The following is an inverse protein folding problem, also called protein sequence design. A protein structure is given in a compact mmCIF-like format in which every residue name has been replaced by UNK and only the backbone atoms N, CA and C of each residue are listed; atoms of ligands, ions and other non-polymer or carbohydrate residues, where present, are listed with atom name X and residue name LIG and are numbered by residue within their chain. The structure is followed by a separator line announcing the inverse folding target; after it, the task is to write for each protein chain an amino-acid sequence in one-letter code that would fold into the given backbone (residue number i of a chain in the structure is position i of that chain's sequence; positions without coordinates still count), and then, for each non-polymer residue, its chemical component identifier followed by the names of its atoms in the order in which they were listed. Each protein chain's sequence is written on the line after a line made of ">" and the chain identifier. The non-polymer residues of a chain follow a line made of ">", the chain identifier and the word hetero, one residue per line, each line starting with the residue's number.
data_IF_149631405390
#
_entry.id   IF_149631405390
#
_cell.length_a   1.000
_cell.length_b   1.000
_cell.length_c   1.000
_cell.angle_alpha   90.00
_cell.angle_beta   90.00
_cell.angle_gamma   90.00
#
_symmetry.space_group_name_H-M   'P 1'
#
loop_
_entity.id
_entity.type
_entity.pdbx_description
1 polymer ?
#
# COMPACT_ATOMS: atom_id res chain seq x y z
N UNK A 1 3.31 20.33 -17.19
CA UNK A 1 1.78 19.45 -16.74
C UNK A 1 2.35 19.02 -15.61
N UNK A 2 1.20 19.00 -14.45
CA UNK A 2 1.44 18.28 -13.17
C UNK A 2 1.27 16.65 -13.31
N UNK A 3 2.49 16.12 -12.47
CA UNK A 3 1.62 14.71 -12.53
C UNK A 3 0.76 13.94 -12.06
N UNK A 4 0.57 12.90 -12.71
CA UNK A 4 -1.01 12.78 -11.94
C UNK A 4 -0.67 11.40 -11.14
N UNK A 5 -1.67 10.84 -10.33
CA UNK A 5 -1.74 10.47 -9.01
C UNK A 5 -3.14 9.54 -8.84
N UNK A 6 -3.18 8.39 -9.31
CA UNK A 6 -4.16 7.01 -9.17
C UNK A 6 -4.52 6.85 -7.81
N UNK A 7 -5.93 7.08 -7.05
CA UNK A 7 -6.21 6.57 -5.76
C UNK A 7 -6.76 5.27 -6.07
N UNK A 8 -6.27 3.94 -5.53
CA UNK A 8 -7.75 2.80 -6.66
C UNK A 8 -8.59 2.38 -5.21
N UNK A 9 -9.48 2.57 -5.88
CA UNK A 9 -10.94 2.47 -4.99
C UNK A 9 -11.77 3.35 -5.64
N UNK A 10 -13.21 3.07 -4.76
CA UNK A 10 -14.61 3.80 -4.96
C UNK A 10 -14.54 4.72 -4.00
N UNK A 11 -14.29 6.42 -3.91
CA UNK A 11 -14.33 7.57 -3.26
C UNK A 11 -15.49 7.46 -2.31
N UNK A 12 -15.65 7.00 -0.95
CA UNK A 12 -16.85 7.30 -0.13
C UNK A 12 -16.39 8.51 0.90
N UNK A 13 -16.94 9.85 0.81
CA UNK A 13 -16.26 10.53 1.37
C UNK A 13 -16.87 11.28 2.69
N UNK A 14 -17.67 10.27 3.27
CA UNK A 14 -18.18 10.07 4.83
C UNK A 14 -17.05 9.53 5.44
N UNK A 15 -16.19 8.40 4.70
CA UNK A 15 -14.92 7.35 5.20
C UNK A 15 -13.55 8.18 5.09
N UNK A 16 -13.03 8.17 7.01
CA UNK A 16 -12.50 9.01 7.13
C UNK A 16 -11.14 9.13 6.72
N UNK A 17 -10.54 7.64 6.45
CA UNK A 17 -9.01 7.38 5.35
C UNK A 17 -9.35 8.19 3.99
N UNK A 18 -10.27 8.24 3.54
CA UNK A 18 -10.31 8.43 2.19
C UNK A 18 -10.21 10.30 2.22
N UNK A 19 -11.29 11.36 2.61
CA UNK A 19 -11.25 12.16 3.15
C UNK A 19 -10.10 12.77 3.15
N UNK A 20 -9.55 12.29 4.33
CA UNK A 20 -8.00 12.36 4.90
C UNK A 20 -6.92 12.44 3.97
N UNK A 21 -7.19 11.39 3.12
CA UNK A 21 -5.81 11.17 2.11
C UNK A 21 -6.20 12.19 0.71
N UNK A 22 -7.73 12.57 0.27
CA UNK A 22 -7.79 13.86 -0.24
C UNK A 22 -7.45 15.32 0.42
N UNK A 23 -7.07 15.32 1.64
CA UNK A 23 -6.72 16.71 2.46
C UNK A 23 -5.24 16.24 1.92
N UNK A 24 -4.47 15.95 2.35
CA UNK A 24 -3.44 15.44 2.17
C UNK A 24 -2.79 15.65 0.53
N UNK A 25 -4.11 14.94 -0.87
CA UNK A 25 -3.37 15.42 -1.64
C UNK A 25 -3.97 16.91 -2.27
N UNK A 26 -4.73 17.66 -1.82
CA UNK A 26 -4.84 18.85 -1.63
C UNK A 26 -4.34 20.18 -1.12
N UNK A 27 -3.72 19.89 -0.34
CA UNK A 27 -2.28 20.24 0.58
C UNK A 27 -0.79 19.89 -0.56
N UNK A 28 -1.09 19.54 -1.56
CA UNK A 28 0.16 19.63 -2.56
C UNK A 28 -0.31 19.71 -4.21
N UNK A 29 -1.34 20.03 -4.10
CA UNK A 29 -2.26 20.48 -5.35
C UNK A 29 -1.77 21.07 -6.52
N UNK A 30 -1.14 21.84 -5.91
CA UNK A 30 -0.14 22.93 -6.69
C UNK A 30 0.84 22.01 -7.76
N UNK A 31 1.33 21.03 -7.75
CA UNK A 31 2.38 19.87 -7.77
C UNK A 31 1.65 18.67 -8.74
N UNK A 32 0.72 18.38 -8.27
CA UNK A 32 -0.15 16.94 -8.25
C UNK A 32 -1.76 17.03 -8.71
N UNK A 33 -2.24 16.10 -9.85
CA UNK A 33 -3.87 15.93 -10.43
C UNK A 33 -3.80 14.76 -9.50
N UNK A 34 -4.52 14.51 -9.03
CA UNK A 34 -5.46 13.09 -8.45
C UNK A 34 -6.30 12.53 -9.08
N UNK A 35 -6.77 11.23 -8.85
CA UNK A 35 -7.73 10.76 -9.40
C UNK A 35 -8.66 9.30 -8.29
N UNK A 36 -9.49 9.23 -8.00
CA UNK A 36 -9.56 8.24 -7.48
C UNK A 36 -10.19 6.60 -9.16
N UNK A 37 -9.63 5.92 -9.11
CA UNK A 37 -9.92 4.85 -10.09
C UNK A 37 -11.05 3.99 -10.06
N UNK A 38 -12.39 3.42 -9.87
CA UNK A 38 -12.69 2.54 -9.46
C UNK A 38 -12.02 1.31 -10.04
N UNK A 39 -12.03 0.14 -8.99
CA UNK A 39 -11.50 -1.14 -9.32
C UNK A 39 -11.79 -2.08 -10.44
N UNK A 40 -13.55 -1.73 -10.50
CA UNK A 40 -14.18 -2.47 -11.63
C UNK A 40 -13.97 -2.23 -12.71
N UNK A 41 -13.04 -0.50 -13.77
CA UNK A 41 -12.59 -0.27 -14.68
C UNK A 41 -11.30 -0.96 -14.81
N UNK A 42 -10.73 -1.54 -13.88
CA UNK A 42 -9.16 -1.87 -13.58
C UNK A 42 -9.30 -3.73 -14.18
N UNK A 43 -10.16 -4.34 -14.16
CA UNK A 43 -10.50 -5.66 -14.66
C UNK A 43 -9.91 -6.16 -15.59
N UNK A 44 -9.96 -5.58 -16.58
CA UNK A 44 -9.67 -5.66 -18.29
C UNK A 44 -8.83 -4.48 -18.72
N UNK A 45 -8.50 -3.40 -18.03
CA UNK A 45 -7.98 -2.58 -18.86
C UNK A 45 -7.05 -1.44 -17.76
N UNK A 46 -6.09 -2.37 -17.06
CA UNK A 46 -5.47 -1.85 -15.99
C UNK A 46 -4.01 -0.79 -16.33
N UNK A 47 -4.13 -1.56 -17.51
CA UNK A 47 -2.69 -0.69 -18.62
C UNK A 47 -2.72 0.03 -19.59
N UNK A 48 -4.08 0.16 -19.89
CA UNK A 48 -4.57 1.61 -20.65
C UNK A 48 -4.99 2.73 -19.77
N UNK A 49 -5.62 2.21 -18.46
CA UNK A 49 -6.02 3.42 -17.53
C UNK A 49 -4.72 4.09 -16.56
N UNK A 50 -4.35 2.89 -16.08
CA UNK A 50 -3.05 3.44 -15.15
C UNK A 50 -1.54 4.09 -16.09
N UNK A 51 -1.37 3.57 -17.06
CA UNK A 51 -0.39 4.35 -18.17
C UNK A 51 -0.20 5.69 -17.81
N UNK A 52 -1.34 6.69 -17.27
CA UNK A 52 -1.52 8.33 -17.72
C UNK A 52 -1.18 9.02 -16.01
N UNK A 53 -0.81 7.52 -14.98
CA UNK A 53 -0.81 8.31 -13.99
C UNK A 53 0.90 7.92 -13.81
N UNK A 54 1.58 8.62 -12.71
CA UNK A 54 2.74 8.37 -12.22
C UNK A 54 3.10 8.58 -11.18
N UNK A 55 2.14 7.71 -10.34
CA UNK A 55 1.83 7.12 -8.75
C UNK A 55 0.49 6.72 -8.76
N UNK A 56 0.97 6.07 -8.04
CA UNK A 56 -0.39 4.69 -7.49
C UNK A 56 -0.22 4.77 -6.12
N UNK A 57 -1.62 5.26 -5.58
CA UNK A 57 -2.14 4.65 -4.27
C UNK A 57 -3.10 3.32 -3.83
N UNK A 58 -3.16 3.00 -3.27
CA UNK A 58 -3.99 1.69 -2.54
C UNK A 58 -4.48 2.05 -1.27
N UNK A 59 -5.20 2.58 -1.28
CA UNK A 59 -5.97 3.15 0.11
C UNK A 59 -6.94 2.12 1.05
N UNK A 60 -7.19 2.72 2.51
CA UNK A 60 -8.09 1.40 2.82
C UNK A 60 -9.29 1.62 2.02
N UNK A 61 -9.94 -0.03 1.94
CA UNK A 61 -11.01 -0.57 1.37
C UNK A 61 -12.23 -0.46 2.10
N UNK A 62 -13.23 -0.62 1.46
CA UNK A 62 -13.57 -2.04 1.01
C UNK A 62 -13.21 -1.48 -0.71
N UNK A 63 -13.06 -2.62 -1.71
CA UNK A 63 -12.87 -2.68 -3.12
C UNK A 63 -13.93 -3.29 -3.47
N UNK A 64 -14.49 -2.68 -4.97
CA UNK A 64 -15.67 -3.41 -5.48
C UNK A 64 -15.43 -4.37 -6.11
N UNK A 65 -14.01 -4.75 -6.69
CA UNK A 65 -13.49 -5.40 -7.11
C UNK A 65 -12.16 -5.68 -7.25
N UNK A 66 -12.04 -7.00 -6.67
CA UNK A 66 -11.15 -8.27 -6.23
C UNK A 66 -9.90 -8.25 -7.42
N UNK A 67 -10.01 -8.12 -8.24
CA UNK A 67 -9.53 -8.46 -9.81
C UNK A 67 -8.91 -7.12 -9.98
N UNK A 68 -9.68 -6.51 -9.83
CA UNK A 68 -9.09 -5.11 -10.18
C UNK A 68 -8.09 -4.28 -9.44
N UNK A 69 -8.36 -4.21 -8.05
CA UNK A 69 -7.43 -4.21 -7.05
C UNK A 69 -5.91 -4.43 -7.14
N UNK A 70 -6.19 -6.00 -7.62
CA UNK A 70 -4.93 -7.11 -7.70
C UNK A 70 -4.11 -6.78 -9.10
N UNK A 71 -5.31 -6.56 -10.37
CA UNK A 71 -4.06 -6.11 -11.52
C UNK A 71 -3.91 -4.27 -11.26
N UNK A 72 -4.37 -3.82 -10.68
CA UNK A 72 -3.91 -1.90 -10.21
C UNK A 72 -3.17 -2.29 -9.16
N UNK A 73 -2.53 -3.01 -8.58
CA UNK A 73 -1.16 -3.31 -7.88
C UNK A 73 0.03 -4.11 -8.79
N UNK A 74 -0.60 -4.85 -9.48
CA UNK A 74 0.35 -5.62 -10.65
C UNK A 74 0.87 -4.79 -11.40
N UNK A 75 -0.08 -3.71 -12.11
CA UNK A 75 0.43 -3.15 -13.09
C UNK A 75 1.29 -1.94 -12.33
N UNK A 76 1.83 -1.75 -11.27
CA UNK A 76 2.07 -0.51 -10.45
C UNK A 76 3.67 -1.05 -10.38
N UNK A 77 3.38 -2.54 -9.44
CA UNK A 77 4.93 -3.69 -9.76
C UNK A 77 5.46 -3.71 -10.97
N UNK A 78 4.92 -4.10 -11.77
CA UNK A 78 5.75 -4.50 -13.35
C UNK A 78 6.24 -3.28 -13.94
N UNK A 79 5.82 -2.29 -14.04
CA UNK A 79 6.18 -1.06 -14.64
C UNK A 79 6.64 -0.43 -13.71
N UNK A 80 7.24 -0.45 -12.46
CA UNK A 80 8.06 0.47 -11.50
C UNK A 80 7.43 1.61 -11.25
N UNK A 81 6.20 1.58 -11.27
CA UNK A 81 5.36 3.06 -11.05
C UNK A 81 5.55 3.38 -9.33
N UNK A 82 5.75 4.46 -8.85
CA UNK A 82 5.74 5.02 -7.77
C UNK A 82 4.33 4.14 -6.58
N UNK A 83 4.45 3.58 -5.85
CA UNK A 83 3.14 2.68 -5.03
C UNK A 83 3.38 2.85 -3.77
N UNK A 84 2.01 3.20 -3.16
CA UNK A 84 1.98 3.03 -1.74
C UNK A 84 0.53 2.11 -1.20
N UNK A 85 0.67 1.64 -0.68
CA UNK A 85 -0.24 0.79 -0.12
C UNK A 85 -0.73 0.76 1.19
N UNK A 86 -1.75 1.34 1.95
CA UNK A 86 -2.02 1.51 3.03
C UNK A 86 -3.92 0.56 3.57
N UNK A 87 -3.40 0.05 4.49
CA UNK A 87 -4.63 -1.05 5.57
C UNK A 87 -4.91 -1.96 4.29
N UNK A 88 -5.95 -1.74 3.57
CA UNK A 88 -6.30 -2.87 3.25
C UNK A 88 -5.47 -3.06 1.43
N UNK A 89 -5.24 -1.53 1.02
CA UNK A 89 -3.81 -1.99 0.21
C UNK A 89 -2.72 -2.78 0.66
N UNK A 90 -2.81 -2.79 2.25
CA UNK A 90 -1.58 -3.74 2.51
C UNK A 90 -1.62 -5.69 1.97
N UNK A 91 -2.83 -5.57 2.89
CA UNK A 91 -3.17 -6.66 2.59
C UNK A 91 -3.41 -7.68 1.19
N UNK A 92 -3.92 -6.38 0.02
CA UNK A 92 -4.14 -7.00 -1.29
C UNK A 92 -3.08 -6.49 -2.14
N UNK A 93 -1.93 -6.07 -1.58
CA UNK A 93 -0.29 -6.18 -2.35
C UNK A 93 0.28 -7.61 -1.90
N UNK A 94 0.01 -7.88 -0.71
CA UNK A 94 0.55 -9.14 -0.28
C UNK A 94 -0.39 -10.25 -1.30
N UNK A 95 -1.52 -10.36 -1.65
CA UNK A 95 -2.61 -11.12 -2.23
C UNK A 95 -1.56 -11.19 -3.54
N UNK A 96 -1.54 -9.97 -4.29
CA UNK A 96 -0.95 -9.56 -5.92
C UNK A 96 0.38 -10.46 -5.53
N UNK A 97 1.15 -9.87 -4.87
CA UNK A 97 2.68 -10.32 -4.65
C UNK A 97 2.90 -12.51 -4.80
N UNK A 98 1.94 -12.89 -3.56
CA UNK A 98 1.91 -14.22 -3.92
C UNK A 98 1.01 -14.62 -5.19
N UNK A 99 0.10 -14.52 -5.31
CA UNK A 99 -0.67 -14.64 -6.65
C UNK A 99 0.65 -14.61 -8.05
N UNK A 100 1.19 -13.31 -8.06
CA UNK A 100 2.37 -13.45 -8.75
C UNK A 100 3.66 -14.38 -9.23
N UNK A 101 4.62 -14.48 -7.85
CA UNK A 101 5.36 -15.47 -7.53
C UNK A 101 5.28 -17.20 -7.39
N UNK A 102 3.85 -17.79 -6.92
CA UNK A 102 3.60 -18.65 -7.15
C UNK A 102 2.64 -19.19 -8.53
N UNK A 103 2.53 -18.16 -9.63
CA UNK A 103 1.71 -18.04 -10.53
C UNK A 103 -0.02 -18.84 -10.16
N UNK A 104 -0.45 -18.58 -9.02
CA UNK A 104 -2.07 -18.18 -8.42
C UNK A 104 -2.75 -18.16 -10.06
N UNK A 105 -4.00 -18.56 -10.11
CA UNK A 105 -5.16 -18.21 -10.82
C UNK A 105 -5.88 -17.28 -10.16
N UNK A 106 -5.73 -17.55 -9.01
CA UNK A 106 -6.87 -17.04 -7.49
C UNK A 106 -6.33 -16.83 -6.39
N UNK A 107 -6.39 -15.79 -5.45
CA UNK A 107 -6.36 -15.38 -4.24
C UNK A 107 -7.57 -15.24 -3.45
N UNK A 108 -7.31 -15.18 -2.15
CA UNK A 108 -8.47 -14.80 -1.71
C UNK A 108 -8.37 -14.22 -0.03
N UNK A 109 -8.82 -12.84 0.05
CA UNK A 109 -8.57 -12.02 1.48
C UNK A 109 -9.33 -12.96 2.51
N UNK A 110 -8.85 -13.30 3.94
CA UNK A 110 -9.95 -13.93 4.95
C UNK A 110 -11.45 -13.68 5.03
N UNK A 111 -11.78 -12.95 4.60
CA UNK A 111 -12.80 -12.10 4.97
C UNK A 111 -14.01 -12.24 3.77
N UNK A 112 -13.33 -13.06 2.73
CA UNK A 112 -14.16 -13.16 1.13
C UNK A 112 -14.19 -14.85 1.46
N UNK A 113 -13.73 -15.56 2.10
CA UNK A 113 -14.16 -16.93 2.61
C UNK A 113 -14.08 -17.14 4.00
N UNK A 114 -14.81 -18.28 4.03
CA UNK A 114 -14.59 -19.15 5.22
C UNK A 114 -13.16 -20.69 5.13
N UNK A 115 -12.44 -20.99 5.86
CA UNK A 115 -11.52 -22.04 5.93
C UNK A 115 -11.12 -22.25 4.53
N UNK A 116 -10.01 -21.24 4.48
CA UNK A 116 -9.25 -21.23 2.87
C UNK A 116 -8.20 -22.05 3.28
N UNK A 117 -7.70 -22.65 2.30
CA UNK A 117 -6.03 -23.35 2.16
C UNK A 117 -4.88 -22.02 2.77
N UNK A 118 -3.88 -22.46 3.41
CA UNK A 118 -2.46 -21.96 3.66
C UNK A 118 -2.41 -21.62 1.81
N UNK A 119 -2.51 -21.81 1.04
CA UNK A 119 -1.90 -21.48 -0.14
C UNK A 119 -3.15 -20.68 -1.24
N UNK A 120 -4.84 -20.35 -0.37
CA UNK A 120 -5.31 -19.82 -1.26
C UNK A 120 -5.12 -18.51 -0.37
N UNK A 121 -4.62 -17.95 0.62
CA UNK A 121 -4.52 -16.70 1.18
C UNK A 121 -2.69 -16.61 1.58
N UNK A 122 -2.25 -15.68 1.78
CA UNK A 122 -1.30 -15.14 2.22
C UNK A 122 -1.36 -14.28 3.74
N UNK A 123 -2.39 -14.01 3.82
CA UNK A 123 -2.83 -13.26 4.95
C UNK A 123 -3.00 -14.05 6.06
N UNK A 124 -3.16 -13.95 7.36
CA UNK A 124 -3.39 -14.38 8.76
C UNK A 124 -3.73 -13.02 9.71
N UNK A 125 -4.96 -13.52 10.76
CA UNK A 125 -5.41 -12.22 11.61
C UNK A 125 -4.19 -11.94 12.64
N UNK A 126 -4.01 -10.58 12.76
CA UNK A 126 -2.94 -10.18 13.73
C UNK A 126 -3.35 -10.38 15.05
N UNK A 127 -2.56 -10.67 15.74
CA UNK A 127 -2.35 -10.89 17.25
C UNK A 127 -3.23 -9.76 17.86
N UNK A 128 -2.57 -8.40 17.60
CA UNK A 128 -3.40 -7.49 18.18
C UNK A 128 -4.48 -7.14 16.81
N UNK A 129 -5.93 -7.09 17.18
CA UNK A 129 -6.35 -6.49 16.36
C UNK A 129 -7.89 -6.32 17.16
N UNK A 130 -8.12 -4.64 16.73
CA UNK A 130 -8.94 -3.80 17.73
C UNK A 130 -10.13 -3.37 16.54
N UNK A 131 -11.27 -2.97 16.40
CA UNK A 131 -12.32 -2.65 15.06
C UNK A 131 -12.11 -0.92 15.53
N UNK A 132 -11.40 -0.59 16.57
CA UNK A 132 -11.59 1.01 16.48
C UNK A 132 -10.40 1.39 16.51
N UNK A 133 -9.87 2.36 15.79
CA UNK A 133 -8.89 3.27 15.43
C UNK A 133 -7.48 3.31 16.74
N UNK A 134 -6.05 2.47 16.74
CA UNK A 134 -5.61 2.36 17.65
C UNK A 134 -4.10 2.67 16.66
N UNK A 135 -2.83 2.73 18.37
CA UNK A 135 -1.69 2.94 17.81
C UNK A 135 -0.55 1.76 17.49
N UNK A 136 -0.04 1.56 16.49
CA UNK A 136 0.72 0.75 16.51
C UNK A 136 2.35 1.15 16.79
N UNK A 137 2.95 0.48 16.86
CA UNK A 137 4.38 1.10 17.39
C UNK A 137 5.12 -0.03 16.22
N UNK A 138 6.55 0.83 15.31
CA UNK A 138 7.35 -0.53 14.65
C UNK A 138 8.67 0.68 15.13
N UNK A 139 9.51 -0.56 14.57
CA UNK A 139 11.16 -0.06 14.27
C UNK A 139 11.60 -0.27 12.66
N UNK A 140 12.12 0.48 12.45
CA UNK A 140 12.30 0.86 11.01
C UNK A 140 13.89 0.30 10.91
N UNK A 141 14.19 -0.63 9.58
CA UNK A 141 15.04 -1.49 9.11
C UNK A 141 15.89 -0.68 8.37
N UNK A 142 17.52 -0.21 9.22
CA UNK A 142 17.91 0.98 8.81
C UNK A 142 18.77 1.26 7.12
N UNK A 143 18.60 -0.27 6.27
CA UNK A 143 19.19 -0.26 5.43
C UNK A 143 18.21 -0.33 4.32
N UNK A 144 16.88 -0.49 4.96
CA UNK A 144 15.71 -0.13 3.60
C UNK A 144 15.71 1.60 3.22
N UNK A 145 14.30 1.24 2.13
CA UNK A 145 14.10 2.88 2.00
C UNK A 145 13.21 3.19 2.67
N UNK A 146 12.53 2.42 3.48
CA UNK A 146 11.96 2.75 4.95
C UNK A 146 12.55 3.13 5.85
N UNK A 147 13.77 2.43 5.85
CA UNK A 147 14.91 3.24 6.95
C UNK A 147 15.12 4.60 6.62
N UNK A 148 15.41 4.70 5.27
CA UNK A 148 16.11 6.03 5.19
C UNK A 148 14.71 7.28 5.31
N UNK A 149 13.41 7.28 5.22
CA UNK A 149 12.50 7.69 5.28
C UNK A 149 12.02 8.31 6.46
N UNK A 150 12.39 7.51 7.44
CA UNK A 150 12.25 7.90 8.97
C UNK A 150 13.38 7.63 9.88
N UNK A 151 14.39 7.57 8.93
CA UNK A 151 15.46 8.53 9.34
C UNK A 151 16.42 7.50 10.96
N UNK A 152 16.62 8.70 11.63
CA UNK A 152 17.26 8.28 12.84
C UNK A 152 16.25 7.69 13.90
N UNK A 153 14.71 7.52 13.67
CA UNK A 153 13.76 7.22 14.61
C UNK A 153 14.53 5.68 14.67
N UNK A 154 14.25 5.31 16.49
CA UNK A 154 14.62 4.27 16.61
C UNK A 154 13.04 3.01 16.70
N UNK A 155 12.28 4.22 17.26
CA UNK A 155 10.54 4.04 17.23
C UNK A 155 9.64 4.89 16.32
N UNK A 156 8.63 4.35 15.53
CA UNK A 156 7.51 4.63 15.19
C UNK A 156 6.31 4.33 15.31
N UNK A 157 5.21 6.00 15.95
CA UNK A 157 3.97 5.39 16.44
C UNK A 157 3.00 6.02 15.10
N UNK A 158 2.24 5.24 14.71
CA UNK A 158 1.59 5.14 13.44
C UNK A 158 -0.27 4.81 14.05
N UNK A 159 -1.11 5.45 13.52
CA UNK A 159 -2.88 4.91 13.47
C UNK A 159 -3.36 3.78 13.07
N UNK A 160 -3.87 3.22 13.19
CA UNK A 160 -3.70 1.56 12.26
C UNK A 160 -5.60 0.85 13.16
N UNK A 161 -5.96 0.59 12.18
CA UNK A 161 -7.40 -0.63 11.79
C UNK A 161 -7.47 -1.60 11.51
N UNK A 162 -6.12 -2.11 10.98
CA UNK A 162 -5.86 -3.48 10.26
C UNK A 162 -6.10 -5.22 11.41
N UNK A 163 -7.19 -5.53 10.19
CA UNK A 163 -7.19 -6.58 10.91
C UNK A 163 -6.02 -8.05 10.65
N UNK A 164 -5.44 -7.94 9.20
CA UNK A 164 -4.72 -9.36 8.46
C UNK A 164 -3.25 -8.49 8.74
N UNK A 165 -2.44 -9.27 8.69
CA UNK A 165 -0.96 -9.11 7.76
C UNK A 165 -0.81 -10.40 7.06
N UNK A 166 0.68 -10.23 6.69
CA UNK A 166 1.38 -11.03 5.95
C UNK A 166 1.46 -12.84 6.73
N UNK A 167 1.04 -14.07 7.18
CA UNK A 167 1.47 -14.94 7.42
C UNK A 167 2.83 -15.31 7.34
N UNK A 168 3.04 -15.43 8.79
CA UNK A 168 4.47 -15.51 9.59
C UNK A 168 5.82 -16.35 8.14
N UNK A 169 4.66 -17.92 8.03
CA UNK A 169 5.85 -19.05 6.86
C UNK A 169 6.19 -17.98 5.64
N UNK A 170 5.20 -16.61 5.22
CA UNK A 170 5.71 -16.27 3.79
C UNK A 170 6.52 -15.21 4.10
N UNK A 171 7.07 -14.40 4.74
CA UNK A 171 7.74 -13.39 5.24
C UNK A 171 9.53 -14.10 4.50
N UNK A 172 9.85 -15.01 4.41
CA UNK A 172 10.82 -15.68 4.16
C UNK A 172 10.55 -15.91 2.69
N UNK A 173 10.05 -16.16 2.26
CA UNK A 173 9.95 -16.41 0.89
C UNK A 173 9.56 -15.62 0.24
N UNK A 174 8.74 -14.74 0.65
CA UNK A 174 8.71 -13.24 -0.23
C UNK A 174 9.44 -12.46 -0.16
N UNK A 175 10.32 -12.34 0.86
CA UNK A 175 12.14 -11.51 1.24
C UNK A 175 12.95 -12.27 0.28
N UNK A 176 12.22 -13.25 -0.26
CA UNK A 176 13.77 -13.70 -1.23
C UNK A 176 13.44 -13.63 -2.69
N UNK A 177 12.45 -13.25 -3.06
CA UNK A 177 11.70 -12.60 -4.11
C UNK A 177 11.06 -11.46 -4.09
N UNK A 178 11.84 -10.30 -3.34
CA UNK A 178 12.17 -9.04 -3.16
C UNK A 178 11.10 -8.40 -2.48
N UNK A 179 10.00 -8.75 -1.77
CA UNK A 179 8.53 -7.86 -0.98
C UNK A 179 9.96 -8.12 0.56
N UNK A 180 10.35 -7.56 1.17
CA UNK A 180 11.24 -7.24 2.30
C UNK A 180 10.03 -6.47 3.12
N UNK A 181 10.11 -7.25 4.39
CA UNK A 181 10.14 -6.31 6.21
C UNK A 181 10.49 -5.19 6.10
N UNK A 182 10.64 -4.32 6.36
CA UNK A 182 11.51 -2.69 6.64
C UNK A 182 11.01 -1.71 7.58
N UNK A 183 10.14 -2.85 8.68
CA UNK A 183 9.55 -1.95 10.09
C UNK A 183 9.26 -3.48 10.87
N UNK A 184 9.32 -3.61 11.76
CA UNK A 184 8.65 -4.61 12.52
C UNK A 184 8.27 -3.90 14.20
N UNK A 185 6.87 -4.85 14.76
CA UNK A 185 7.21 -4.01 15.90
C UNK A 185 7.65 -5.53 17.12
N UNK A 186 7.88 -4.73 18.39
CA UNK A 186 8.56 -5.61 19.57
C UNK A 186 8.52 -7.05 19.38
N UNK A 187 7.05 -7.57 18.60
CA UNK A 187 6.75 -8.97 18.62
C UNK A 187 7.73 -9.59 17.71
N UNK A 188 8.29 -8.85 16.29
CA UNK A 188 8.83 -9.09 15.45
C UNK A 188 8.08 -9.15 13.92
N UNK A 189 6.34 -8.82 14.71
CA UNK A 189 5.51 -8.89 13.69
C UNK A 189 5.42 -7.68 12.51
N UNK A 190 5.66 -7.88 10.94
CA UNK A 190 5.34 -6.78 9.91
C UNK A 190 4.94 -5.82 10.22
N UNK A 191 5.28 -4.39 10.25
CA UNK A 191 4.16 -3.41 10.08
C UNK A 191 4.30 -2.48 8.82
N UNK A 192 5.37 -2.58 8.18
CA UNK A 192 5.72 -2.02 6.78
C UNK A 192 6.64 -2.44 6.11
N UNK A 193 6.36 -3.25 4.90
CA UNK A 193 7.07 -3.91 3.59
C UNK A 193 7.42 -3.37 2.32
N UNK A 194 8.58 -3.49 1.82
CA UNK A 194 8.52 -2.42 0.65
C UNK A 194 9.54 -3.96 -0.27
N UNK A 195 9.21 -3.29 -1.92
CA UNK A 195 9.17 -4.28 -2.99
C UNK A 195 10.50 -3.73 -3.62
N UNK A 196 11.44 -4.31 -3.09
CA UNK A 196 13.24 -3.55 -3.47
C UNK A 196 13.80 -3.63 -4.36
N UNK A 197 12.93 -3.76 -5.38
CA UNK A 197 13.10 -3.87 -7.15
C UNK A 197 12.56 -3.10 -7.60
N UNK A 198 11.88 -2.12 -7.40
CA UNK A 198 11.09 -1.06 -7.99
C UNK A 198 11.90 0.40 -6.92
N UNK A 199 12.27 0.88 -7.73
CA UNK A 199 12.45 2.68 -6.90
C UNK A 199 11.22 2.90 -5.52
N UNK A 200 10.17 2.95 -6.09
CA UNK A 200 9.70 3.16 -4.81
C UNK A 200 7.92 2.37 -5.04
N UNK A 201 8.03 1.37 -4.09
CA UNK A 201 6.89 0.37 -3.52
C UNK A 201 6.94 -0.30 -2.06
N UNK A 202 5.89 0.59 -1.25
CA UNK A 202 5.80 0.87 0.18
C UNK A 202 4.12 0.14 0.40
N UNK A 203 4.22 -0.74 1.37
CA UNK A 203 2.77 -1.26 1.61
C UNK A 203 2.98 -1.13 3.60
N UNK A 204 2.17 -0.37 4.22
CA UNK A 204 1.86 -0.39 5.49
C UNK A 204 0.54 -0.93 5.75
N UNK A 205 0.34 -1.40 7.40
CA UNK A 205 -0.51 -1.71 8.10
C UNK A 205 -1.68 -0.62 8.42
N UNK A 206 -0.50 0.51 8.43
CA UNK A 206 -1.38 1.82 9.11
C UNK A 206 -1.05 2.95 8.13
N UNK A 207 -2.12 3.81 8.99
CA UNK A 207 -2.62 5.26 7.37
C UNK A 207 -1.75 6.31 8.02
N UNK A 208 -0.66 6.86 6.71
CA UNK A 208 -0.51 7.89 7.38
C UNK A 208 -0.88 8.86 7.48
N UNK A 209 -2.22 9.15 6.36
CA UNK A 209 -2.97 10.34 6.38
C UNK A 209 -3.60 10.68 7.92
N UNK A 210 -3.65 9.73 8.54
CA UNK A 210 -4.17 9.75 10.09
C UNK A 210 -3.62 10.34 10.81
N UNK A 211 -2.28 10.68 10.75
CA UNK A 211 -1.22 10.78 11.67
C UNK A 211 -1.39 12.23 11.98
N UNK A 212 -2.34 12.32 13.88
CA UNK A 212 -2.67 13.61 14.61
C UNK A 212 -1.35 14.56 14.30
N UNK A 213 -1.86 15.50 14.27
CA UNK A 213 -0.61 17.14 15.01
C UNK A 213 0.47 17.31 13.67
N UNK A 214 0.22 16.81 12.62
CA UNK A 214 1.36 16.93 11.02
C UNK A 214 0.88 18.21 10.88
N UNK A 215 1.72 19.49 10.85
CA UNK A 215 2.05 20.55 10.10
C UNK A 215 2.31 20.55 8.48
N UNK A 216 3.26 19.08 8.75
CA UNK A 216 3.73 19.11 7.39
C UNK A 216 3.27 17.77 6.58
N UNK A 217 3.61 17.48 5.41
CA UNK A 217 2.97 16.05 5.23
C UNK A 217 3.60 14.75 5.91
N UNK A 218 2.85 13.64 5.85
CA UNK A 218 3.90 12.55 6.39
C UNK A 218 5.15 12.08 5.81
N UNK A 219 6.26 11.93 6.18
CA UNK A 219 6.94 11.68 5.99
C UNK A 219 7.16 10.53 4.68
N UNK A 220 6.50 9.50 5.04
CA UNK A 220 6.13 8.86 3.90
C UNK A 220 5.50 9.22 2.49
N UNK A 221 4.34 10.00 3.08
CA UNK A 221 3.97 10.67 1.96
C UNK A 221 4.61 11.47 1.33
N UNK A 222 5.22 12.10 1.56
CA UNK A 222 6.38 12.90 1.24
C UNK A 222 7.31 12.31 0.37
N UNK A 223 7.88 11.37 0.69
CA UNK A 223 8.57 10.20 0.42
C UNK A 223 7.83 9.77 -1.02
N UNK A 224 6.90 9.50 -1.13
CA UNK A 224 5.99 9.08 -2.39
C UNK A 224 5.45 10.04 -3.27
N UNK A 225 5.20 11.34 -3.01
CA UNK A 225 5.60 12.24 -3.97
C UNK A 225 6.55 12.94 -4.35
N UNK A 226 7.68 12.90 -3.38
CA UNK A 226 8.91 12.77 -4.43
C UNK A 226 9.70 11.92 -5.10
N UNK A 227 8.73 10.73 -5.44
CA UNK A 227 9.05 9.34 -6.21
C UNK A 227 8.43 9.86 -7.71
N UNK A 228 7.52 10.21 -7.00
CA UNK A 228 6.19 10.50 -8.50
C UNK A 228 6.80 11.32 -9.15
N UNK A 229 7.29 12.72 -8.58
CA UNK A 229 7.97 13.86 -9.23
C UNK A 229 9.34 13.02 -10.16
N UNK A 230 10.16 12.60 -10.13
CA UNK A 230 10.93 11.65 -10.30
C UNK A 230 10.71 11.24 -11.27
N UNK A 231 9.80 10.91 -11.53
CA UNK A 231 9.20 9.72 -12.72
C UNK A 231 8.63 10.26 -13.88
N UNK A 232 9.73 10.46 -14.85
CA UNK A 232 9.46 11.20 -15.92
C UNK A 232 7.84 10.82 -16.71
N UNK A 233 6.88 11.35 -17.91
CA UNK A 233 5.55 11.37 -18.15
C UNK A 233 6.27 10.22 -18.97
N UNK A 234 5.85 9.65 -19.42
CA UNK A 234 5.79 8.26 -20.13
C UNK A 234 5.19 9.39 -21.68
N UNK A 235 6.69 9.31 -23.06
CA UNK A 235 6.32 10.28 -23.63
C UNK A 235 5.14 9.42 -24.65
N UNK A 236 4.38 10.27 -25.19
CA UNK A 236 3.56 9.99 -26.46
C UNK A 236 3.84 9.63 -27.72
#
# INVERSE_FOLDING_TARGET
>A
MKSKIAILGNLNSQYEPHYRMNACLDAVDEQFDYEWVPTEMLINQADIILKNFQGIIAGSGPYNSKTGIINGIGYARENDVPFLGTCSGFGYAVLEFGQAIFNLDEVYHPYEATNLAPNETFLQTLEFCSPDMHTISFHPVEQTLTGKIYGDADVVHEQSHCYYGIRNEMIDVFGKNGLIVSGRDKGGEPKIMEYNKNGFFIITLFLPQLKPGLIRPHPLLSAFFNAVEKRLPVAC
#
